data_IF_526875148804
#
_entry.id   IF_526875148804
#
_cell.length_a   1.000
_cell.length_b   1.000
_cell.length_c   1.000
_cell.angle_alpha   90.00
_cell.angle_beta   90.00
_cell.angle_gamma   90.00
#
_symmetry.space_group_name_H-M   'P 1'
#
loop_
_entity.id
_entity.type
_entity.pdbx_description
1 polymer ?
#
# COMPACT_ATOMS: atom_id res chain seq x y z
N UNK A 1 25.34 -3.25 -18.09
CA UNK A 1 25.51 -2.13 -18.46
C UNK A 1 23.86 -1.48 -18.97
N UNK A 2 22.70 -1.71 -17.64
CA UNK A 2 21.46 -1.86 -18.19
C UNK A 2 20.28 -1.56 -17.37
N UNK A 3 21.40 -0.84 -15.87
CA UNK A 3 20.59 -0.44 -15.20
C UNK A 3 19.84 0.67 -14.85
N UNK A 4 20.44 1.19 -15.88
CA UNK A 4 20.36 3.21 -16.08
C UNK A 4 19.04 3.50 -16.28
N UNK A 5 18.23 2.39 -17.43
CA UNK A 5 17.44 3.09 -18.62
C UNK A 5 15.77 3.07 -17.61
N UNK A 6 15.83 2.23 -16.81
CA UNK A 6 14.34 1.57 -16.32
C UNK A 6 13.57 2.59 -15.17
N UNK A 7 14.80 3.48 -14.46
CA UNK A 7 14.23 4.51 -13.39
C UNK A 7 14.44 5.88 -14.64
N UNK A 8 14.86 5.91 -15.19
CA UNK A 8 14.76 6.94 -16.79
C UNK A 8 13.61 6.86 -16.98
N UNK A 9 12.83 5.87 -17.63
CA UNK A 9 11.23 5.98 -17.98
C UNK A 9 10.81 6.01 -17.14
N UNK A 10 10.38 5.64 -15.81
CA UNK A 10 8.75 5.91 -15.01
C UNK A 10 9.16 7.37 -15.02
N UNK A 11 10.23 8.19 -14.28
CA UNK A 11 11.05 9.38 -14.61
C UNK A 11 10.24 10.48 -15.62
N UNK A 12 10.88 9.79 -16.81
CA UNK A 12 9.78 10.48 -18.12
C UNK A 12 8.40 10.44 -18.32
N UNK A 13 7.84 9.20 -17.48
CA UNK A 13 6.13 9.19 -17.84
C UNK A 13 6.01 10.47 -17.14
N UNK A 14 6.11 10.19 -15.20
CA UNK A 14 5.59 11.18 -14.57
C UNK A 14 6.06 12.67 -14.94
N UNK A 15 7.10 12.95 -15.64
CA UNK A 15 7.35 14.48 -16.00
C UNK A 15 6.45 15.04 -17.28
N UNK A 16 6.21 13.93 -18.41
CA UNK A 16 5.01 13.96 -18.76
C UNK A 16 3.65 14.37 -18.75
N UNK A 17 3.17 13.83 -17.37
CA UNK A 17 1.91 13.23 -16.71
C UNK A 17 1.82 15.11 -16.34
N UNK A 18 3.06 15.44 -15.42
CA UNK A 18 2.87 16.84 -15.09
C UNK A 18 3.05 17.55 -15.92
N UNK A 19 3.47 17.80 -17.28
CA UNK A 19 2.91 18.75 -17.97
C UNK A 19 1.67 18.76 -18.48
N UNK A 20 1.57 17.13 -18.93
CA UNK A 20 -0.14 17.27 -19.51
C UNK A 20 -1.05 17.74 -18.23
N UNK A 21 -0.98 17.69 -17.13
CA UNK A 21 -1.58 18.37 -15.97
C UNK A 21 -2.47 19.45 -15.97
N UNK A 22 -0.53 20.19 -16.52
CA UNK A 22 -0.35 21.85 -16.42
C UNK A 22 -1.62 22.16 -17.44
N UNK A 23 -0.85 21.55 -19.02
CA UNK A 23 -1.52 22.01 -20.30
C UNK A 23 -3.06 21.81 -20.42
N UNK A 24 -3.88 21.01 -19.68
CA UNK A 24 -4.93 20.66 -19.12
C UNK A 24 -5.78 21.99 -18.54
N UNK A 25 -5.27 22.22 -17.44
CA UNK A 25 -5.57 23.46 -16.48
C UNK A 25 -5.40 24.90 -17.42
N UNK A 26 -4.41 24.61 -18.07
CA UNK A 26 -4.85 25.94 -19.16
C UNK A 26 -5.79 26.08 -19.92
N UNK A 27 -6.43 24.86 -20.43
CA UNK A 27 -7.00 24.77 -21.58
C UNK A 27 -8.43 24.57 -20.66
N UNK A 28 -8.63 24.01 -19.52
CA UNK A 28 -9.75 24.43 -18.50
C UNK A 28 -9.65 26.07 -18.50
N UNK A 29 -8.75 26.87 -18.16
CA UNK A 29 -9.07 28.47 -18.21
C UNK A 29 -9.40 29.09 -19.56
N UNK A 30 -8.94 28.82 -20.39
CA UNK A 30 -9.37 29.21 -21.60
C UNK A 30 -10.91 29.03 -22.02
N UNK A 31 -11.19 27.95 -22.35
CA UNK A 31 -12.52 27.40 -21.92
C UNK A 31 -13.48 28.30 -21.15
N UNK A 32 -12.94 28.14 -19.71
CA UNK A 32 -13.78 29.47 -18.87
C UNK A 32 -13.74 30.22 -19.13
N UNK A 33 -12.97 30.97 -20.01
CA UNK A 33 -12.69 32.38 -20.83
C UNK A 33 -14.00 32.53 -21.92
N UNK A 34 -14.05 31.98 -22.43
CA UNK A 34 -14.57 31.80 -24.07
C UNK A 34 -15.91 31.75 -23.97
N UNK A 35 -16.62 31.25 -22.41
CA UNK A 35 -18.16 31.39 -22.47
C UNK A 35 -18.47 32.44 -21.84
N UNK A 36 -19.62 33.16 -22.29
CA UNK A 36 -19.88 34.66 -21.30
C UNK A 36 -20.55 34.68 -20.12
N UNK A 37 -20.35 35.19 -19.29
CA UNK A 37 -21.20 35.10 -17.74
C UNK A 37 -22.17 34.58 -17.63
N UNK A 38 -23.61 35.22 -18.51
CA UNK A 38 -25.03 34.37 -18.52
C UNK A 38 -25.43 33.54 -18.96
N UNK A 39 -24.85 32.72 -20.27
CA UNK A 39 -25.04 31.77 -21.06
C UNK A 39 -25.64 30.13 -20.02
N UNK A 40 -25.99 30.19 -19.13
CA UNK A 40 -26.73 28.92 -18.61
C UNK A 40 -26.39 27.42 -19.73
N UNK A 41 -26.71 27.79 -20.76
CA UNK A 41 -26.28 26.37 -21.54
C UNK A 41 -25.14 26.04 -22.22
N UNK A 42 -24.55 27.08 -22.28
CA UNK A 42 -23.08 26.89 -22.59
C UNK A 42 -21.93 26.59 -21.54
N UNK A 43 -22.46 27.23 -20.54
CA UNK A 43 -21.44 27.13 -19.22
C UNK A 43 -22.06 25.59 -18.66
N UNK A 44 -23.19 24.92 -19.24
CA UNK A 44 -23.20 23.42 -18.79
C UNK A 44 -22.48 22.28 -19.91
N UNK A 45 -22.40 23.11 -20.57
CA UNK A 45 -21.84 22.38 -22.23
C UNK A 45 -20.63 22.21 -21.28
N UNK A 46 -19.75 23.50 -21.60
CA UNK A 46 -18.42 23.55 -21.24
C UNK A 46 -18.02 22.62 -20.02
N UNK A 47 -19.00 22.51 -18.77
CA UNK A 47 -18.39 21.81 -17.67
C UNK A 47 -18.43 20.21 -17.70
N UNK A 48 -19.07 19.83 -18.22
CA UNK A 48 -19.45 18.54 -19.34
C UNK A 48 -18.24 18.08 -20.11
N UNK A 49 -17.44 19.16 -20.65
CA UNK A 49 -16.33 18.82 -21.52
C UNK A 49 -14.92 19.01 -21.02
N UNK A 50 -14.91 20.07 -19.38
CA UNK A 50 -14.09 20.00 -18.35
C UNK A 50 -13.86 18.33 -18.16
N UNK A 51 -15.01 18.41 -17.22
CA UNK A 51 -15.53 16.58 -16.64
C UNK A 51 -14.53 15.78 -17.20
N UNK A 52 -15.04 15.74 -18.90
CA UNK A 52 -14.47 15.00 -19.51
C UNK A 52 -13.26 14.71 -19.75
N UNK A 53 -12.65 15.74 -20.30
CA UNK A 53 -11.75 15.91 -20.27
C UNK A 53 -10.27 15.36 -19.00
N UNK A 54 -10.46 15.87 -17.93
CA UNK A 54 -10.63 15.45 -16.49
C UNK A 54 -9.89 14.17 -16.53
N UNK A 55 -11.43 13.33 -16.52
CA UNK A 55 -11.53 11.98 -16.22
C UNK A 55 -10.80 11.21 -17.24
N UNK A 56 -10.66 11.76 -18.88
CA UNK A 56 -9.79 10.98 -19.84
C UNK A 56 -8.51 10.90 -19.48
N UNK A 57 -7.85 11.97 -19.23
CA UNK A 57 -6.33 12.17 -18.64
C UNK A 57 -6.13 11.87 -17.60
N UNK A 58 -6.83 11.38 -16.61
CA UNK A 58 -6.67 10.60 -15.68
C UNK A 58 -7.00 9.01 -15.94
N UNK A 59 -7.69 8.67 -17.03
CA UNK A 59 -7.50 7.22 -17.31
C UNK A 59 -6.86 6.76 -17.53
N UNK A 60 -6.07 7.41 -18.94
CA UNK A 60 -4.89 7.43 -19.73
C UNK A 60 -3.86 7.26 -18.90
N UNK A 61 -3.60 8.26 -17.84
CA UNK A 61 -1.99 8.29 -16.78
C UNK A 61 -2.51 6.77 -16.45
N UNK A 62 -3.31 6.69 -15.24
CA UNK A 62 -3.83 5.15 -14.84
C UNK A 62 -2.95 4.13 -15.18
N UNK A 63 -3.94 4.07 -16.30
CA UNK A 63 -3.28 2.73 -17.65
C UNK A 63 -1.74 2.72 -17.75
N UNK A 64 -1.50 3.84 -18.17
CA UNK A 64 0.00 3.89 -18.79
C UNK A 64 1.27 3.57 -17.43
N UNK A 65 0.79 3.91 -16.07
CA UNK A 65 1.20 3.64 -14.63
C UNK A 65 0.90 2.26 -14.59
N UNK A 66 -0.33 1.24 -15.01
CA UNK A 66 -0.65 0.19 -14.99
C UNK A 66 0.70 -0.70 -15.60
N UNK A 67 0.17 -0.17 -16.69
CA UNK A 67 1.35 -1.32 -18.12
C UNK A 67 2.31 -0.90 -17.54
N UNK A 68 3.40 0.11 -17.08
CA UNK A 68 4.62 0.02 -16.97
C UNK A 68 4.53 -1.08 -15.53
N UNK A 69 3.69 -0.97 -14.53
CA UNK A 69 3.71 -2.06 -13.58
C UNK A 69 3.74 -3.27 -13.45
N UNK A 70 3.15 -3.66 -14.89
CA UNK A 70 2.83 -5.14 -15.67
C UNK A 70 4.05 -5.65 -15.95
N UNK A 71 4.95 -4.81 -16.74
CA UNK A 71 5.83 -4.79 -17.26
C UNK A 71 7.39 -5.41 -16.16
N UNK A 72 7.23 -4.91 -15.08
CA UNK A 72 8.41 -5.14 -14.06
C UNK A 72 7.87 -6.17 -13.47
N UNK A 73 7.07 -7.82 -13.99
CA UNK A 73 7.11 -8.88 -13.30
C UNK A 73 7.98 -9.77 -14.00
N UNK A 74 8.93 -9.37 -14.57
CA UNK A 74 10.06 -10.11 -15.74
C UNK A 74 11.30 -10.10 -14.93
N UNK A 75 11.84 -9.08 -14.84
CA UNK A 75 13.27 -8.75 -14.08
C UNK A 75 13.44 -7.52 -13.28
N UNK A 76 14.10 -7.73 -12.13
CA UNK A 76 15.24 -6.21 -11.27
C UNK A 76 14.77 -6.96 -10.02
N UNK A 77 15.88 -7.70 -9.44
CA UNK A 77 16.57 -7.73 -8.11
C UNK A 77 16.64 -6.57 -7.33
N UNK A 78 15.50 -6.37 -6.27
CA UNK A 78 15.03 -5.03 -5.89
C UNK A 78 15.47 -4.96 -4.10
N UNK A 79 16.78 -4.58 -3.28
CA UNK A 79 16.69 -4.56 -2.12
C UNK A 79 15.38 -3.63 -1.61
N UNK A 80 14.29 -3.84 -1.08
CA UNK A 80 12.98 -3.80 -0.59
C UNK A 80 13.13 -3.29 0.74
N UNK A 81 13.27 -2.35 1.26
CA UNK A 81 13.44 -1.79 2.49
C UNK A 81 11.69 -1.38 2.52
N UNK A 82 11.15 -2.09 3.87
CA UNK A 82 10.11 -2.28 4.53
C UNK A 82 9.14 -0.88 4.56
N UNK A 83 9.94 0.15 4.17
CA UNK A 83 9.82 1.88 4.41
C UNK A 83 8.87 2.37 3.65
N UNK A 84 9.28 2.12 2.14
CA UNK A 84 9.02 2.55 1.03
C UNK A 84 7.44 1.63 0.66
N UNK A 85 7.55 0.32 0.52
CA UNK A 85 6.42 -0.09 0.03
C UNK A 85 4.92 0.11 1.18
N UNK A 86 4.75 0.67 2.13
CA UNK A 86 4.41 0.64 2.82
C UNK A 86 3.02 2.19 2.14
N UNK A 87 3.76 2.93 1.00
CA UNK A 87 2.94 3.89 0.64
C UNK A 87 1.80 3.69 -0.56
N UNK A 88 1.90 2.39 -0.95
CA UNK A 88 1.05 2.02 -1.98
C UNK A 88 -0.47 0.68 -1.71
N UNK A 89 -0.19 0.46 -0.25
CA UNK A 89 -1.32 -0.23 -0.19
C UNK A 89 -2.58 0.83 0.39
N UNK A 90 -3.18 1.18 -0.26
CA UNK A 90 -4.44 2.19 -0.70
C UNK A 90 -5.53 0.68 -0.74
N UNK A 91 -5.84 -0.22 0.47
CA UNK A 91 -6.90 -0.68 0.45
C UNK A 91 -8.05 0.04 0.57
N UNK A 92 -8.70 0.95 0.13
CA UNK A 92 -9.62 1.72 -0.13
C UNK A 92 -10.66 0.75 0.46
N UNK A 93 -11.12 0.91 1.81
CA UNK A 93 -12.52 0.95 2.37
C UNK A 93 -13.67 1.63 2.78
N UNK A 94 -14.19 2.17 1.74
CA UNK A 94 -15.28 2.32 2.23
C UNK A 94 -15.14 3.44 3.30
N UNK A 95 -15.67 5.30 2.70
CA UNK A 95 -16.68 6.16 3.07
C UNK A 95 -15.94 7.28 3.82
N UNK A 96 -15.77 8.35 3.28
CA UNK A 96 -15.26 9.62 4.06
C UNK A 96 -14.08 9.93 3.71
N UNK A 97 -14.95 11.80 2.47
CA UNK A 97 -14.05 12.99 2.31
C UNK A 97 -13.40 13.05 3.89
N UNK A 98 -12.36 13.40 4.06
CA UNK A 98 -11.54 14.23 4.72
C UNK A 98 -10.33 14.22 4.13
N UNK A 99 -9.52 15.94 3.60
CA UNK A 99 -8.48 16.27 2.98
C UNK A 99 -7.62 16.77 4.31
N UNK A 100 -7.33 15.55 5.29
CA UNK A 100 -6.22 16.14 6.05
C UNK A 100 -4.80 15.95 5.49
N UNK A 101 -4.07 16.91 6.18
CA UNK A 101 -2.53 16.88 5.14
C UNK A 101 -2.44 16.20 6.29
N UNK A 102 -2.00 14.65 6.24
CA UNK A 102 -1.61 13.88 6.86
C UNK A 102 0.25 13.73 6.41
N UNK A 103 0.87 14.08 7.76
CA UNK A 103 2.54 14.21 7.49
C UNK A 103 3.00 13.18 6.86
N UNK A 104 3.81 12.29 6.42
CA UNK A 104 5.09 11.60 5.85
C UNK A 104 4.81 10.54 7.23
N UNK A 105 5.30 10.97 8.36
CA UNK A 105 5.53 9.79 9.57
C UNK A 105 3.83 9.64 10.06
N UNK A 106 2.84 10.58 9.81
CA UNK A 106 1.71 9.74 10.08
C UNK A 106 0.82 8.90 9.21
N UNK A 107 1.38 8.79 7.94
CA UNK A 107 1.21 7.95 7.31
C UNK A 107 1.84 6.47 6.98
N UNK A 108 3.23 6.67 7.85
CA UNK A 108 3.83 5.57 8.21
C UNK A 108 2.89 4.64 9.16
N UNK A 109 2.67 5.97 10.02
CA UNK A 109 1.91 5.32 11.29
C UNK A 109 0.77 4.35 11.11
N UNK A 110 -0.20 4.88 10.34
CA UNK A 110 -1.43 4.49 9.64
C UNK A 110 -0.90 2.92 9.13
N UNK A 111 0.15 3.28 8.48
CA UNK A 111 0.21 1.82 7.65
C UNK A 111 0.42 0.15 8.29
N UNK A 112 1.94 0.87 9.59
CA UNK A 112 1.95 0.02 10.01
C UNK A 112 0.91 -0.80 11.32
N UNK A 113 0.26 0.23 11.70
CA UNK A 113 -1.50 -0.02 12.62
C UNK A 113 -2.42 -0.95 11.51
N UNK A 114 -2.38 -0.68 10.12
CA UNK A 114 -3.26 -1.43 9.04
C UNK A 114 -2.47 -2.79 8.83
N UNK A 115 -1.03 -2.74 9.01
CA UNK A 115 -0.71 -4.48 8.94
C UNK A 115 -0.23 -4.94 10.68
N UNK A 116 -0.32 -4.73 11.38
CA UNK A 116 -0.57 -5.36 12.48
C UNK A 116 -2.46 -5.86 12.65
N UNK A 117 -3.16 -5.25 12.13
CA UNK A 117 -4.38 -5.44 12.49
C UNK A 117 -4.37 -6.62 11.69
N UNK A 118 -3.86 -6.85 10.10
CA UNK A 118 -4.25 -7.40 9.20
C UNK A 118 -3.44 -8.97 10.11
N UNK A 119 -2.11 -8.65 11.10
CA UNK A 119 -1.94 -10.25 11.70
C UNK A 119 -2.66 -10.49 12.66
N UNK A 120 -3.45 -10.18 13.37
CA UNK A 120 -4.15 -10.01 14.14
C UNK A 120 -5.58 -10.79 14.00
N UNK A 121 -6.17 -9.91 12.94
CA UNK A 121 -7.44 -10.69 12.02
C UNK A 121 -7.39 -12.15 11.86
N UNK A 122 -5.63 -11.80 11.14
CA UNK A 122 -5.73 -13.34 10.10
C UNK A 122 -5.75 -14.63 11.73
N UNK A 123 -4.82 -14.14 13.17
CA UNK A 123 -4.64 -15.08 13.81
C UNK A 123 -5.86 -15.25 14.74
N UNK A 124 -6.96 -14.14 14.44
CA UNK A 124 -8.61 -14.75 15.24
C UNK A 124 -9.03 -15.50 14.14
N UNK A 125 -9.10 -15.40 12.66
CA UNK A 125 -9.66 -16.69 11.81
C UNK A 125 -8.86 -17.75 11.48
N UNK A 126 -7.72 -18.09 12.10
CA UNK A 126 -6.88 -19.57 12.05
C UNK A 126 -6.20 -19.81 13.63
N UNK A 127 -7.63 -19.31 14.66
CA UNK A 127 -7.12 -19.63 16.15
C UNK A 127 -6.18 -21.06 16.51
N UNK A 128 -6.65 -22.29 15.94
CA UNK A 128 -5.93 -23.08 16.09
C UNK A 128 -4.84 -23.31 15.50
N UNK A 129 -4.33 -22.55 14.55
CA UNK A 129 -2.70 -22.67 13.95
C UNK A 129 -2.15 -21.99 14.98
N UNK A 130 -2.75 -21.11 15.91
CA UNK A 130 -1.71 -19.96 16.54
C UNK A 130 -1.78 -20.56 18.08
N UNK A 131 -2.48 -20.93 18.77
CA UNK A 131 -2.82 -21.12 19.75
C UNK A 131 -2.11 -22.06 20.37
N UNK A 132 -1.81 -23.35 19.85
CA UNK A 132 -0.89 -24.14 20.48
C UNK A 132 0.72 -23.87 20.74
N UNK A 133 0.77 -23.12 20.13
CA UNK A 133 2.48 -21.65 20.14
C UNK A 133 2.00 -20.85 21.36
N UNK A 134 0.88 -20.34 22.30
CA UNK A 134 1.08 -19.59 22.74
C UNK A 134 0.94 -19.41 24.37
N UNK A 135 1.96 -19.77 25.44
CA UNK A 135 2.17 -19.89 26.86
C UNK A 135 1.81 -18.79 27.34
N UNK A 136 1.15 -18.85 28.63
CA UNK A 136 1.27 -17.23 29.67
C UNK A 136 2.72 -17.84 30.08
N UNK A 137 3.74 -16.84 30.66
CA UNK A 137 5.08 -16.91 30.72
C UNK A 137 5.36 -16.85 32.44
N UNK A 138 3.67 -16.70 32.97
CA UNK A 138 3.86 -16.55 34.70
C UNK A 138 2.94 -18.59 35.54
N UNK A 139 2.45 -18.52 34.15
CA UNK A 139 1.39 -19.99 34.63
C UNK A 139 2.26 -21.18 34.07
N UNK A 140 3.28 -21.06 32.55
CA UNK A 140 3.91 -22.30 31.99
C UNK A 140 1.99 -22.88 31.31
N UNK A 141 0.64 -22.35 31.65
CA UNK A 141 -0.62 -22.98 30.78
C UNK A 141 -0.42 -21.98 29.40
N UNK A 142 -0.77 -23.22 28.31
CA UNK A 142 -1.67 -22.95 27.09
C UNK A 142 -2.63 -21.68 27.33
N UNK A 143 -2.47 -20.60 26.31
CA UNK A 143 -3.63 -19.69 26.26
C UNK A 143 -4.97 -20.18 26.21
N UNK A 144 -5.37 -19.59 26.97
CA UNK A 144 -7.72 -19.74 26.84
C UNK A 144 -8.06 -19.17 25.28
N UNK A 145 -9.06 -19.44 24.82
CA UNK A 145 -9.51 -18.65 24.01
C UNK A 145 -9.94 -17.35 23.80
N UNK A 146 -10.31 -16.79 24.96
CA UNK A 146 -10.61 -15.61 25.60
C UNK A 146 -9.09 -14.91 25.74
N UNK A 147 -7.73 -15.72 26.23
CA UNK A 147 -6.64 -14.54 26.23
C UNK A 147 -6.02 -14.97 24.58
N UNK A 148 -6.52 -15.31 24.04
CA UNK A 148 -5.76 -15.47 22.90
C UNK A 148 -6.60 -14.60 22.21
N UNK A 149 -7.46 -13.84 22.04
CA UNK A 149 -8.21 -12.73 21.52
C UNK A 149 -7.87 -11.49 22.18
N UNK A 150 -7.25 -11.48 23.69
CA UNK A 150 -6.92 -10.70 24.10
C UNK A 150 -5.58 -10.47 23.73
N UNK A 151 -4.56 -11.26 23.22
CA UNK A 151 -3.54 -11.31 22.91
C UNK A 151 -3.02 -10.83 21.34
N UNK A 152 -4.43 -10.92 20.40
CA UNK A 152 -4.42 -10.45 19.11
C UNK A 152 -4.91 -8.70 19.08
N UNK A 153 -5.72 -8.24 20.15
CA UNK A 153 -5.74 -7.33 20.18
C UNK A 153 -4.80 -5.96 20.73
N UNK A 154 -3.54 -6.77 21.86
CA UNK A 154 -2.63 -6.15 21.99
C UNK A 154 -1.97 -6.21 20.81
N UNK A 155 -1.58 -6.90 19.91
CA UNK A 155 -0.83 -7.26 19.30
C UNK A 155 -1.22 -5.50 17.73
N UNK A 156 -2.64 -5.84 17.67
CA UNK A 156 -2.98 -4.85 16.70
C UNK A 156 -2.60 -3.22 17.13
N UNK A 157 -2.39 -2.91 18.81
CA UNK A 157 -1.93 -1.70 19.72
C UNK A 157 -0.65 -2.00 19.80
N UNK A 158 0.40 -2.96 19.55
CA UNK A 158 1.55 -2.93 20.06
C UNK A 158 2.32 -2.06 19.29
N UNK A 159 3.07 -1.52 19.78
CA UNK A 159 4.55 -0.83 19.02
C UNK A 159 5.51 -1.18 18.48
N UNK A 160 5.96 -2.37 18.76
CA UNK A 160 6.94 -3.54 18.47
C UNK A 160 6.31 -3.92 17.65
N UNK A 161 7.35 -5.11 16.26
CA UNK A 161 7.03 -6.11 16.08
C UNK A 161 6.98 -6.98 16.83
N UNK A 162 5.91 -7.92 16.60
CA UNK A 162 5.81 -9.36 17.76
C UNK A 162 7.00 -10.06 17.17
N UNK A 163 7.21 -11.17 17.63
CA UNK A 163 7.97 -12.51 17.69
C UNK A 163 7.40 -13.13 16.07
N UNK A 164 7.99 -14.42 15.83
CA UNK A 164 7.59 -15.51 14.66
C UNK A 164 6.11 -15.30 14.48
N UNK A 165 5.24 -15.94 15.58
CA UNK A 165 4.02 -15.85 14.91
C UNK A 165 3.36 -14.79 14.44
N UNK A 166 3.10 -13.65 14.89
CA UNK A 166 2.77 -12.23 14.26
C UNK A 166 3.32 -11.77 12.75
N UNK A 167 4.82 -12.14 12.61
CA UNK A 167 5.55 -11.93 10.69
C UNK A 167 4.63 -13.60 10.21
N UNK A 168 4.23 -14.72 10.89
CA UNK A 168 3.89 -15.85 10.05
C UNK A 168 2.81 -15.05 9.77
N UNK A 169 1.60 -14.78 10.76
CA UNK A 169 0.42 -14.20 10.25
C UNK A 169 0.58 -13.23 9.50
N UNK A 170 0.70 -12.13 9.19
CA UNK A 170 1.29 -11.40 8.13
C UNK A 170 1.86 -11.85 6.92
N UNK A 171 2.49 -13.10 6.95
CA UNK A 171 2.77 -13.82 5.94
C UNK A 171 1.82 -14.54 4.95
N UNK A 172 1.03 -15.15 5.20
CA UNK A 172 -0.34 -15.64 5.22
C UNK A 172 -1.42 -14.60 4.63
N UNK A 173 -1.30 -13.78 5.44
CA UNK A 173 -2.58 -12.65 5.16
C UNK A 173 -2.35 -11.73 3.87
N UNK A 174 -0.87 -11.59 3.61
CA UNK A 174 -0.72 -11.06 2.88
C UNK A 174 -0.11 -11.87 1.29
N UNK A 175 -0.28 -13.23 1.38
CA UNK A 175 0.19 -14.19 0.35
C UNK A 175 1.83 -14.41 -0.26
N UNK A 176 2.72 -13.17 0.68
CA UNK A 176 3.96 -13.08 0.07
C UNK A 176 4.81 -13.78 1.41
N UNK A 177 5.83 -14.63 0.82
CA UNK A 177 6.96 -14.55 1.63
C UNK A 177 7.93 -13.34 2.26
N UNK A 178 8.41 -13.32 3.22
CA UNK A 178 8.90 -12.73 4.63
C UNK A 178 10.16 -13.44 4.61
N UNK A 179 11.47 -12.32 4.83
CA UNK A 179 12.86 -12.64 4.55
C UNK A 179 12.85 -11.82 6.15
N UNK A 180 13.57 -12.13 7.44
CA UNK A 180 14.32 -11.66 8.61
C UNK A 180 15.64 -11.76 8.85
N UNK A 181 16.01 -10.53 8.73
CA UNK A 181 17.63 -10.61 9.02
C UNK A 181 17.88 -10.02 10.12
N UNK A 182 18.86 -10.90 10.78
CA UNK A 182 18.83 -10.51 12.07
C UNK A 182 20.64 -10.34 11.98
N UNK A 183 21.48 -9.80 13.12
CA UNK A 183 22.73 -9.40 13.08
C UNK A 183 23.02 -10.98 13.69
N UNK A 184 23.95 -11.77 13.37
CA UNK A 184 25.09 -12.87 13.26
C UNK A 184 24.31 -13.68 13.13
N UNK A 185 23.04 -13.69 12.59
CA UNK A 185 22.01 -14.99 12.17
C UNK A 185 21.71 -15.46 10.77
N UNK A 186 21.44 -16.34 10.37
CA UNK A 186 21.11 -16.73 8.83
C UNK A 186 19.58 -16.06 8.95
N UNK A 187 19.31 -16.03 7.27
CA UNK A 187 18.53 -15.31 7.09
C UNK A 187 17.20 -16.37 7.13
N UNK A 188 15.97 -15.64 8.00
CA UNK A 188 14.74 -16.44 8.15
C UNK A 188 13.46 -15.89 7.67
N UNK A 189 13.27 -16.88 6.09
CA UNK A 189 12.40 -17.17 5.57
C UNK A 189 11.19 -17.60 5.99
N UNK A 190 10.15 -16.90 5.92
CA UNK A 190 8.82 -17.32 5.95
C UNK A 190 7.76 -16.98 4.44
N UNK A 191 6.92 -18.07 4.81
CA UNK A 191 5.76 -18.14 3.51
C UNK A 191 6.81 -18.65 2.19
N UNK A 192 7.13 -19.88 2.35
CA UNK A 192 7.96 -20.95 1.21
C UNK A 192 6.76 -21.30 0.44
N UNK A 193 5.80 -21.06 0.82
CA UNK A 193 4.48 -21.71 0.31
C UNK A 193 4.51 -20.49 -1.15
N UNK A 194 4.77 -19.09 -1.13
CA UNK A 194 4.36 -18.56 -1.92
C UNK A 194 5.84 -18.00 -2.53
N UNK A 195 5.60 -18.05 -4.04
CA UNK A 195 6.86 -18.13 -5.20
C UNK A 195 6.96 -16.36 -5.27
N UNK A 196 6.32 -15.60 -4.88
CA UNK A 196 6.61 -14.04 -5.08
C UNK A 196 7.74 -13.91 -4.56
N UNK A 197 8.03 -12.79 -4.44
CA UNK A 197 9.19 -12.06 -4.11
C UNK A 197 9.19 -11.12 -2.29
N UNK A 198 10.07 -12.02 -1.70
CA UNK A 198 10.25 -11.46 -0.22
C UNK A 198 10.09 -10.37 0.30
N UNK A 199 9.43 -10.07 0.87
CA UNK A 199 9.38 -8.45 2.21
C UNK A 199 10.57 -8.93 3.14
N UNK A 200 11.37 -7.33 3.27
CA UNK A 200 12.29 -7.82 3.69
C UNK A 200 12.57 -7.35 5.29
N UNK A 201 12.17 -7.88 6.32
CA UNK A 201 12.72 -7.40 7.56
C UNK A 201 14.00 -6.67 8.27
N UNK A 202 14.51 -6.25 8.25
CA UNK A 202 15.52 -5.71 9.23
C UNK A 202 16.28 -5.23 10.71
#
# INVERSE_FOLDING_TARGET
MAEEDEDSSLERVLQRHRKEAKDLQAKIQALKHSVPKGDKKKKKEMALEIAKLEEDLSVRHKNELDSLQSDSSKENHKELDVTKEMESISITSGEGETHSRVSKAQKRRTGMQTLRKLAADYMLSHQDDFLPFLTDAKTGKLYTPDQFVQYCEEIAATASWGGHLEIQALSQALKLPIEVYQANAPVLRIGEDYDDRPLLLS
#
